data_IF_416619780166
#
_entry.id   IF_416619780166
#
_cell.length_a   1.000
_cell.length_b   1.000
_cell.length_c   1.000
_cell.angle_alpha   90.00
_cell.angle_beta   90.00
_cell.angle_gamma   90.00
#
_symmetry.space_group_name_H-M   'P 1'
#
loop_
_entity.id
_entity.type
_entity.pdbx_description
1 polymer ?
#
# COMPACT_ATOMS: atom_id res chain seq x y z
N UNK A 1 80.94 -51.09 30.30
CA UNK A 1 79.78 -50.92 30.71
C UNK A 1 79.05 -49.99 30.08
N UNK A 2 77.91 -50.67 29.28
CA UNK A 2 77.39 -49.76 27.85
C UNK A 2 75.90 -49.85 28.86
N UNK A 3 75.31 -48.41 28.54
CA UNK A 3 73.78 -48.02 28.59
C UNK A 3 73.15 -47.91 27.06
N UNK A 4 71.92 -49.01 27.67
CA UNK A 4 71.11 -49.27 26.12
C UNK A 4 70.36 -47.88 26.74
N UNK A 5 69.52 -47.41 25.46
CA UNK A 5 68.63 -46.34 25.19
C UNK A 5 67.89 -46.99 24.95
N UNK A 6 66.47 -47.09 25.26
CA UNK A 6 65.12 -47.16 24.60
C UNK A 6 64.62 -46.06 24.30
N UNK A 7 64.48 -46.14 22.41
CA UNK A 7 63.66 -45.33 21.79
C UNK A 7 61.72 -45.68 22.02
N UNK A 8 61.58 -45.21 22.64
CA UNK A 8 59.83 -44.89 22.64
C UNK A 8 59.60 -44.29 21.36
N UNK A 9 58.96 -45.09 20.37
CA UNK A 9 57.86 -44.33 18.90
C UNK A 9 56.50 -44.37 19.51
N UNK A 10 56.35 -42.70 19.60
CA UNK A 10 54.86 -42.66 20.08
C UNK A 10 54.36 -42.06 18.48
N UNK A 11 52.91 -43.22 18.18
CA UNK A 11 52.56 -43.10 16.86
C UNK A 11 51.60 -41.46 17.43
N UNK A 12 51.11 -40.52 16.62
CA UNK A 12 51.12 -39.78 16.86
C UNK A 12 49.17 -40.00 15.57
N UNK A 13 48.23 -40.20 15.77
CA UNK A 13 47.59 -40.11 15.36
C UNK A 13 45.96 -39.21 14.69
N UNK A 14 47.04 -38.40 13.92
CA UNK A 14 46.02 -37.19 13.02
C UNK A 14 44.42 -37.45 12.82
N UNK A 15 43.60 -37.44 13.73
CA UNK A 15 42.15 -37.80 13.34
C UNK A 15 41.99 -36.58 12.61
N UNK A 16 41.51 -36.49 11.43
CA UNK A 16 40.77 -35.76 10.26
C UNK A 16 39.48 -35.52 10.83
N UNK A 17 39.31 -34.51 11.33
CA UNK A 17 38.34 -34.62 11.71
C UNK A 17 36.82 -33.61 10.48
N UNK A 18 36.33 -34.53 9.91
CA UNK A 18 35.66 -34.09 9.44
C UNK A 18 34.52 -33.00 9.48
N UNK A 19 34.91 -31.88 9.23
CA UNK A 19 33.67 -30.72 9.67
C UNK A 19 32.92 -30.67 8.18
N UNK A 20 31.72 -31.05 8.79
CA UNK A 20 30.65 -31.44 7.72
C UNK A 20 29.75 -30.05 8.29
N UNK A 21 30.18 -28.82 7.02
CA UNK A 21 29.56 -27.70 6.87
C UNK A 21 28.01 -28.03 7.67
N UNK A 22 27.77 -27.54 8.12
CA UNK A 22 26.42 -27.26 8.62
C UNK A 22 26.12 -26.30 7.49
N UNK A 23 25.28 -26.23 6.56
CA UNK A 23 24.52 -25.93 6.45
C UNK A 23 23.94 -24.80 7.06
N UNK A 24 23.96 -23.51 7.43
CA UNK A 24 23.21 -22.61 8.23
C UNK A 24 21.58 -22.71 7.50
N UNK A 25 20.86 -23.12 7.71
CA UNK A 25 19.42 -23.52 7.25
C UNK A 25 18.52 -21.85 7.03
N UNK A 26 18.95 -21.32 5.89
CA UNK A 26 18.32 -19.88 5.73
C UNK A 26 17.09 -20.06 6.60
N UNK A 27 17.00 -18.76 7.55
CA UNK A 27 16.18 -18.64 8.36
C UNK A 27 14.70 -19.06 8.41
N UNK A 28 13.70 -20.37 8.39
CA UNK A 28 12.29 -20.73 8.29
C UNK A 28 11.53 -19.29 8.58
N UNK A 29 12.11 -18.16 8.94
CA UNK A 29 11.64 -16.87 8.96
C UNK A 29 11.26 -15.89 8.19
N UNK A 30 10.06 -15.57 8.09
CA UNK A 30 9.77 -14.22 6.98
C UNK A 30 9.44 -12.98 7.47
N UNK A 31 10.36 -11.86 7.75
CA UNK A 31 10.04 -10.64 8.39
C UNK A 31 8.97 -9.71 6.96
N UNK A 32 8.05 -10.03 8.01
CA UNK A 32 6.58 -8.60 7.31
C UNK A 32 6.65 -7.60 8.25
N UNK A 33 6.67 -6.51 7.23
CA UNK A 33 6.19 -4.92 7.54
C UNK A 33 5.59 -4.62 6.73
N UNK A 34 5.28 -3.10 6.90
CA UNK A 34 4.51 -2.19 6.51
C UNK A 34 4.88 -0.87 6.60
N UNK A 35 4.36 0.35 5.88
CA UNK A 35 4.25 1.56 6.04
C UNK A 35 3.86 1.94 7.31
N UNK A 36 3.57 3.30 7.54
CA UNK A 36 3.40 3.90 9.15
C UNK A 36 1.74 3.81 9.19
N UNK A 37 0.99 4.58 7.82
CA UNK A 37 0.16 4.53 7.58
C UNK A 37 -0.82 3.50 7.86
N UNK A 38 -2.05 3.77 8.36
CA UNK A 38 -3.05 2.66 8.62
C UNK A 38 -3.29 1.40 7.65
N UNK A 39 -3.66 1.89 6.78
CA UNK A 39 -3.57 1.10 5.03
C UNK A 39 -2.83 0.33 5.22
N UNK A 40 -1.35 0.43 5.37
CA UNK A 40 -0.25 -0.05 5.46
C UNK A 40 -0.11 -1.41 6.66
N UNK A 41 -0.84 -0.44 8.09
CA UNK A 41 -0.79 -1.41 8.91
C UNK A 41 -1.83 -2.76 9.14
N UNK A 42 -3.32 -2.61 8.12
CA UNK A 42 -4.09 -3.41 8.18
C UNK A 42 -3.62 -4.64 6.93
N UNK A 43 -2.82 -3.89 6.08
CA UNK A 43 -2.14 -4.82 4.81
C UNK A 43 -1.37 -5.60 5.17
N UNK A 44 -0.35 -4.71 5.94
CA UNK A 44 0.85 -5.90 6.39
C UNK A 44 0.31 -7.16 7.42
N UNK A 45 -0.75 -6.96 8.28
CA UNK A 45 -1.23 -7.97 9.29
C UNK A 45 -1.91 -9.36 8.82
N UNK A 46 -2.55 -8.50 7.35
CA UNK A 46 -3.28 -9.36 6.32
C UNK A 46 -2.28 -10.65 6.22
N UNK A 47 -1.12 -9.89 5.65
CA UNK A 47 0.27 -10.97 4.86
C UNK A 47 0.23 -11.79 6.55
N UNK A 48 0.71 -10.82 7.60
CA UNK A 48 1.48 -11.77 8.53
C UNK A 48 0.75 -12.82 9.17
N UNK A 49 -0.77 -12.59 9.10
CA UNK A 49 -1.77 -13.49 9.58
C UNK A 49 -2.20 -15.09 8.79
N UNK A 50 -1.79 -14.54 7.35
CA UNK A 50 -2.20 -15.75 6.37
C UNK A 50 -0.46 -16.31 6.18
N UNK A 51 0.41 -16.10 5.89
CA UNK A 51 1.74 -16.53 6.37
C UNK A 51 2.08 -17.44 7.97
N UNK A 52 1.57 -17.04 8.92
CA UNK A 52 1.34 -17.71 9.85
C UNK A 52 0.42 -18.91 10.05
N UNK A 53 -0.58 -18.89 9.72
CA UNK A 53 -1.63 -20.00 8.93
C UNK A 53 -1.35 -20.88 8.12
N UNK A 54 -0.02 -20.96 7.29
CA UNK A 54 0.72 -21.48 6.44
C UNK A 54 1.78 -22.31 7.59
N UNK A 55 2.20 -21.93 8.86
CA UNK A 55 3.11 -21.95 9.51
C UNK A 55 4.31 -22.09 9.20
N UNK A 56 4.66 -20.68 8.65
CA UNK A 56 5.78 -19.83 8.53
C UNK A 56 5.71 -19.49 10.12
N UNK A 57 7.07 -18.77 10.13
CA UNK A 57 7.75 -18.27 11.49
C UNK A 57 8.03 -17.04 10.88
N UNK A 58 6.62 -15.86 11.39
CA UNK A 58 6.96 -14.76 10.73
C UNK A 58 7.33 -13.60 11.71
N UNK A 59 7.93 -12.82 11.64
CA UNK A 59 8.86 -11.79 11.97
C UNK A 59 7.75 -10.19 11.46
N UNK A 60 7.37 -9.94 12.87
CA UNK A 60 6.56 -8.29 12.16
C UNK A 60 7.78 -7.41 12.51
N UNK A 61 7.36 -6.40 11.82
CA UNK A 61 7.61 -5.05 11.53
C UNK A 61 7.04 -4.53 11.03
N UNK A 62 5.45 -4.42 11.39
CA UNK A 62 3.69 -3.63 11.56
C UNK A 62 4.50 -2.30 11.63
N UNK A 63 4.27 -1.09 10.58
CA UNK A 63 4.30 0.92 10.71
C UNK A 63 5.73 0.97 10.98
N UNK A 64 6.30 -0.27 10.25
CA UNK A 64 8.09 0.00 10.28
C UNK A 64 8.25 1.84 9.98
N UNK A 65 8.22 2.68 9.30
CA UNK A 65 8.32 3.86 8.48
C UNK A 65 7.74 4.31 7.09
N UNK A 66 7.51 5.37 6.63
CA UNK A 66 7.27 5.81 5.44
C UNK A 66 8.33 5.01 4.51
N UNK A 67 7.33 4.99 2.85
CA UNK A 67 8.11 4.75 1.61
C UNK A 67 9.08 4.34 1.80
N UNK A 68 10.42 5.50 2.15
CA UNK A 68 11.61 5.10 1.37
C UNK A 68 12.40 4.08 2.72
N UNK A 69 12.31 4.57 4.01
CA UNK A 69 12.44 3.14 5.27
C UNK A 69 12.18 1.98 5.10
N UNK A 70 11.06 1.51 4.77
CA UNK A 70 10.33 0.12 4.57
C UNK A 70 11.03 -0.30 2.87
N UNK A 71 10.83 0.54 1.72
CA UNK A 71 11.58 0.19 0.60
C UNK A 71 13.41 -0.09 0.99
N UNK A 72 14.18 0.58 1.74
CA UNK A 72 15.22 0.65 1.67
C UNK A 72 15.29 -0.88 2.53
N UNK A 73 15.13 -1.14 3.89
CA UNK A 73 15.00 -2.25 4.38
C UNK A 73 14.89 -3.21 3.68
N UNK A 74 13.85 -3.38 2.55
CA UNK A 74 13.66 -4.33 1.80
C UNK A 74 14.71 -4.86 0.67
N UNK A 75 15.61 -3.84 0.49
CA UNK A 75 16.46 -3.90 -0.39
C UNK A 75 17.87 -4.50 -0.01
N UNK A 76 17.61 -3.50 1.30
CA UNK A 76 19.20 -4.28 2.16
C UNK A 76 18.86 -5.88 2.77
N UNK A 77 17.89 -6.50 2.70
CA UNK A 77 16.93 -7.75 3.24
C UNK A 77 17.12 -7.67 4.93
N UNK A 78 16.68 -6.82 5.68
CA UNK A 78 16.19 -6.74 6.83
C UNK A 78 15.00 -7.21 6.79
N UNK A 79 13.66 -6.89 6.03
CA UNK A 79 12.49 -7.36 5.70
C UNK A 79 12.15 -8.21 4.33
N UNK A 80 11.29 -8.86 4.25
CA UNK A 80 10.91 -10.24 3.15
C UNK A 80 9.98 -9.35 2.22
N UNK A 81 9.29 -8.99 3.04
CA UNK A 81 7.76 -9.18 2.25
C UNK A 81 6.78 -7.56 2.79
N UNK A 82 6.30 -6.53 2.28
CA UNK A 82 5.69 -5.92 2.28
C UNK A 82 4.56 -5.41 1.23
N UNK A 83 3.67 -4.48 1.87
CA UNK A 83 2.60 -4.27 0.76
C UNK A 83 2.79 -2.60 0.01
N UNK A 84 3.17 -2.56 -1.02
CA UNK A 84 3.82 -1.58 -1.69
C UNK A 84 2.75 -1.12 -2.94
N UNK A 85 2.80 0.02 -3.27
CA UNK A 85 1.71 0.39 -4.09
C UNK A 85 2.50 0.64 -5.91
N UNK A 86 1.58 0.14 -6.55
CA UNK A 86 2.06 0.34 -8.41
C UNK A 86 2.42 1.53 -8.67
N UNK A 87 2.07 2.79 -8.69
CA UNK A 87 2.76 3.97 -8.97
C UNK A 87 3.52 4.32 -8.23
N UNK A 88 4.31 3.82 -7.11
CA UNK A 88 5.44 4.25 -6.30
C UNK A 88 6.89 3.61 -7.06
N UNK A 89 6.61 3.09 -7.80
CA UNK A 89 7.55 2.28 -8.88
C UNK A 89 8.31 3.34 -9.97
N UNK A 90 7.05 4.47 -10.26
CA UNK A 90 7.43 5.50 -10.96
C UNK A 90 8.27 6.31 -10.15
N UNK A 91 8.29 6.30 -9.48
CA UNK A 91 9.02 7.15 -8.47
C UNK A 91 10.83 6.37 -8.10
N UNK A 92 10.51 5.20 -7.66
CA UNK A 92 11.77 4.46 -7.27
C UNK A 92 12.72 4.49 -8.63
N UNK A 93 12.34 4.64 -9.72
CA UNK A 93 13.24 4.65 -10.63
C UNK A 93 13.16 5.96 -11.42
N UNK A 94 12.48 7.14 -10.91
CA UNK A 94 12.49 8.63 -11.72
C UNK A 94 11.86 7.98 -13.13
N UNK A 95 10.54 7.82 -13.00
CA UNK A 95 9.88 7.27 -14.27
C UNK A 95 8.69 7.51 -14.21
N UNK A 96 8.41 8.22 -13.38
CA UNK A 96 6.88 9.01 -12.69
C UNK A 96 6.13 9.84 -13.79
N UNK A 97 7.02 10.28 -15.09
CA UNK A 97 6.23 10.70 -16.36
C UNK A 97 5.31 9.79 -17.01
N UNK A 98 5.73 8.64 -16.98
CA UNK A 98 4.88 7.22 -17.92
C UNK A 98 3.67 7.38 -18.04
N UNK A 99 3.19 7.04 -19.24
CA UNK A 99 1.63 7.02 -19.36
C UNK A 99 1.53 5.76 -19.08
N UNK A 100 2.26 4.70 -18.67
CA UNK A 100 2.02 3.49 -18.11
C UNK A 100 1.41 3.56 -16.39
N UNK A 101 1.41 4.52 -15.88
CA UNK A 101 1.21 4.75 -14.69
C UNK A 101 -0.07 4.78 -14.81
N UNK A 102 -1.02 5.20 -15.66
CA UNK A 102 -2.15 5.69 -15.58
C UNK A 102 -3.72 4.80 -15.91
N UNK A 103 -2.87 3.45 -15.89
CA UNK A 103 -3.81 1.99 -16.02
C UNK A 103 -3.42 0.84 -15.09
N UNK A 104 -4.24 0.23 -14.31
CA UNK A 104 -3.94 -0.86 -13.11
C UNK A 104 -2.83 -1.51 -14.00
N UNK A 105 -3.17 -2.50 -14.96
CA UNK A 105 -2.83 -3.56 -15.85
C UNK A 105 -0.91 -3.33 -16.45
N UNK A 106 -1.11 -2.12 -16.98
CA UNK A 106 0.36 -1.47 -17.25
C UNK A 106 1.41 -0.75 -16.61
N UNK A 107 0.68 -0.17 -15.17
CA UNK A 107 0.89 0.37 -13.98
C UNK A 107 1.83 -0.77 -13.37
N UNK A 108 1.35 -2.08 -13.22
CA UNK A 108 1.55 -3.75 -12.47
C UNK A 108 2.99 -4.09 -13.33
N UNK A 109 2.64 -4.43 -14.63
CA UNK A 109 3.66 -4.43 -15.49
C UNK A 109 4.51 -4.04 -15.51
N UNK A 110 5.09 -2.64 -15.53
CA UNK A 110 5.90 -1.99 -15.62
C UNK A 110 6.52 -1.71 -14.31
N UNK A 111 6.07 -1.78 -12.66
CA UNK A 111 6.66 -2.09 -11.59
C UNK A 111 7.27 -3.39 -11.51
N UNK A 112 6.56 -4.46 -12.27
CA UNK A 112 7.30 -5.55 -12.46
C UNK A 112 8.47 -5.78 -12.64
N UNK A 113 8.69 -5.41 -13.90
CA UNK A 113 9.68 -5.19 -14.93
C UNK A 113 10.90 -4.35 -14.18
N UNK A 114 10.36 -3.21 -13.83
CA UNK A 114 11.91 -2.65 -13.02
C UNK A 114 11.88 -2.99 -12.14
N UNK A 115 11.52 -3.62 -11.14
CA UNK A 115 11.87 -4.42 -9.96
C UNK A 115 12.56 -5.61 -10.19
N UNK A 116 12.59 -6.24 -11.04
CA UNK A 116 13.23 -7.31 -11.77
C UNK A 116 14.78 -7.12 -11.34
N UNK A 117 15.07 -6.13 -11.72
CA UNK A 117 16.70 -5.93 -11.59
C UNK A 117 17.18 -6.06 -10.06
N UNK A 118 15.60 -5.34 -9.17
CA UNK A 118 16.54 -5.51 -7.74
C UNK A 118 16.26 -6.78 -7.28
N UNK A 119 15.74 -7.83 -7.91
CA UNK A 119 15.33 -9.19 -6.70
C UNK A 119 14.33 -9.27 -5.98
N UNK A 120 12.82 -7.92 -6.48
CA UNK A 120 11.86 -7.98 -5.81
C UNK A 120 10.81 -8.70 -6.96
N UNK A 121 9.88 -9.14 -6.50
CA UNK A 121 8.39 -9.77 -7.05
C UNK A 121 7.26 -8.87 -6.28
N UNK A 122 6.85 -8.36 -7.49
CA UNK A 122 5.40 -7.94 -6.92
C UNK A 122 4.32 -8.91 -7.47
N UNK A 123 3.84 -9.36 -6.25
CA UNK A 123 2.65 -10.43 -6.44
C UNK A 123 1.32 -9.84 -6.92
N UNK A 124 0.21 -10.31 -6.68
CA UNK A 124 -1.21 -10.11 -7.00
C UNK A 124 -1.61 -8.71 -6.24
N UNK A 125 -2.09 -7.99 -7.18
CA UNK A 125 -2.31 -6.64 -6.55
C UNK A 125 -3.50 -6.65 -5.77
N UNK A 126 -4.23 -5.65 -5.38
CA UNK A 126 -5.29 -5.45 -5.00
C UNK A 126 -6.32 -4.74 -5.79
N UNK A 127 -7.12 -4.59 -6.39
CA UNK A 127 -8.56 -3.41 -7.31
C UNK A 127 -8.99 -2.73 -6.10
N UNK A 128 -7.77 -1.30 -5.90
CA UNK A 128 -8.34 -0.61 -4.77
C UNK A 128 -7.29 0.33 -4.98
N UNK A 129 -7.16 1.45 -6.07
CA UNK A 129 -6.65 2.69 -6.47
C UNK A 129 -6.59 3.28 -5.04
N UNK A 130 -5.57 3.57 -4.44
CA UNK A 130 -5.04 4.57 -3.36
C UNK A 130 -4.24 5.69 -4.13
N UNK A 131 -5.33 6.68 -4.53
CA UNK A 131 -4.49 7.96 -5.09
C UNK A 131 -5.32 8.65 -5.05
N UNK A 132 -4.56 10.05 -5.29
CA UNK A 132 -5.49 11.75 -5.17
C UNK A 132 -6.84 11.84 -6.15
N UNK A 133 -7.92 11.70 -5.15
CA UNK A 133 -9.27 11.76 -5.69
C UNK A 133 -9.77 13.01 -5.15
N UNK A 134 -11.20 13.38 -5.61
CA UNK A 134 -12.43 13.96 -5.53
C UNK A 134 -13.22 13.18 -4.78
N UNK A 135 -13.71 13.42 -3.73
CA UNK A 135 -14.99 13.21 -2.97
C UNK A 135 -15.84 14.15 -2.56
N UNK A 136 -16.97 14.27 -3.07
CA UNK A 136 -18.62 14.65 -2.91
C UNK A 136 -19.26 14.40 -1.50
N UNK A 137 -19.59 14.97 -0.85
CA UNK A 137 -21.11 14.50 0.44
C UNK A 137 -21.93 14.06 -0.25
N UNK A 138 -21.80 12.86 -0.12
CA UNK A 138 -23.13 11.65 -0.47
C UNK A 138 -24.78 12.30 -1.05
N UNK A 139 -25.03 13.44 -0.08
CA UNK A 139 -26.75 13.93 0.18
C UNK A 139 -26.20 14.97 -1.80
N UNK A 140 -25.21 16.04 -1.95
CA UNK A 140 -25.25 16.22 -2.85
C UNK A 140 -24.76 15.38 -4.01
N UNK A 141 -23.62 14.74 -3.82
CA UNK A 141 -23.61 13.75 -5.20
C UNK A 141 -24.66 12.75 -5.82
N UNK A 142 -25.72 12.84 -4.59
CA UNK A 142 -27.12 12.14 -5.51
C UNK A 142 -28.20 13.26 -5.71
N UNK A 143 -28.43 14.13 -5.35
CA UNK A 143 -29.39 15.64 -5.58
C UNK A 143 -28.75 16.00 -7.22
N UNK A 144 -27.51 15.62 -7.49
CA UNK A 144 -26.78 16.10 -8.81
C UNK A 144 -26.51 14.96 -9.62
N UNK A 145 -26.65 14.25 -9.05
CA UNK A 145 -26.22 12.54 -10.42
C UNK A 145 -24.72 12.45 -10.60
N UNK A 146 -24.05 13.14 -9.31
CA UNK A 146 -22.35 12.81 -8.80
C UNK A 146 -22.09 11.86 -9.41
N UNK A 147 -21.17 10.47 -10.41
CA UNK A 147 -20.89 9.37 -10.00
C UNK A 147 -18.90 9.60 -10.64
N UNK A 148 -18.70 10.35 -11.12
CA UNK A 148 -17.95 10.57 -12.46
C UNK A 148 -17.07 12.58 -12.28
N UNK A 149 -16.08 12.43 -12.37
CA UNK A 149 -15.32 13.92 -12.39
C UNK A 149 -15.73 14.23 -13.68
N UNK A 150 -16.20 13.67 -15.00
CA UNK A 150 -16.82 14.75 -15.95
C UNK A 150 -18.43 14.95 -15.48
N UNK A 151 -19.05 14.29 -14.55
CA UNK A 151 -20.13 14.63 -14.40
C UNK A 151 -20.05 15.94 -13.37
N UNK A 152 -19.03 15.76 -12.33
CA UNK A 152 -19.01 16.94 -11.31
C UNK A 152 -18.58 18.21 -12.30
N UNK A 153 -17.43 18.22 -13.02
CA UNK A 153 -17.43 19.19 -14.37
C UNK A 153 -18.35 20.30 -15.00
N UNK A 154 -19.19 19.16 -15.27
CA UNK A 154 -20.27 19.17 -16.39
C UNK A 154 -21.26 20.24 -14.77
N UNK A 155 -21.43 19.96 -14.00
CA UNK A 155 -22.09 20.32 -12.78
C UNK A 155 -21.32 21.55 -12.20
N UNK A 156 -20.35 21.81 -12.45
CA UNK A 156 -19.63 23.06 -11.84
C UNK A 156 -19.73 24.22 -12.84
N UNK A 157 -19.30 23.80 -14.06
CA UNK A 157 -19.36 24.44 -15.10
C UNK A 157 -20.84 25.25 -15.65
N UNK A 158 -21.70 24.63 -15.40
CA UNK A 158 -23.50 25.01 -14.81
C UNK A 158 -23.47 26.07 -13.50
N UNK A 159 -22.86 26.07 -13.05
CA UNK A 159 -23.13 27.11 -11.41
C UNK A 159 -23.41 26.11 -10.53
N UNK A 160 -23.08 24.73 -10.52
CA UNK A 160 -23.40 23.81 -9.02
C UNK A 160 -22.37 24.67 -8.00
N UNK A 161 -23.36 24.63 -6.70
CA UNK A 161 -22.44 25.29 -5.36
C UNK A 161 -21.55 23.94 -4.81
N UNK A 162 -20.13 24.42 -5.30
CA UNK A 162 -19.35 23.74 -5.05
C UNK A 162 -18.75 24.34 -3.67
N UNK A 163 -17.89 23.78 -2.96
CA UNK A 163 -16.60 24.06 -2.21
C UNK A 163 -15.93 22.72 -1.52
N UNK A 164 -14.72 22.85 -2.19
CA UNK A 164 -13.86 22.15 -1.81
C UNK A 164 -12.85 22.50 -0.84
N UNK A 165 -12.72 20.98 0.07
CA UNK A 165 -11.44 21.44 1.01
C UNK A 165 -10.35 20.23 0.72
N UNK A 166 -9.05 20.76 0.56
CA UNK A 166 -8.10 20.44 0.05
C UNK A 166 -6.71 20.78 0.72
N UNK A 167 -5.01 20.24 0.57
CA UNK A 167 -4.08 20.35 0.88
C UNK A 167 -3.68 21.72 -0.15
N UNK A 168 -3.10 22.34 0.32
CA UNK A 168 -1.89 23.31 -0.41
C UNK A 168 -1.34 22.59 -1.42
N UNK A 169 -0.78 21.43 -1.47
CA UNK A 169 -0.13 20.91 -2.41
C UNK A 169 -0.87 20.46 -3.40
N UNK A 170 -2.45 19.76 -2.68
CA UNK A 170 -3.38 19.27 -3.73
C UNK A 170 -3.95 20.57 -4.93
N UNK A 171 -4.03 21.39 -4.05
CA UNK A 171 -4.35 22.30 -4.76
C UNK A 171 -3.47 23.31 -6.06
N UNK A 172 -2.52 23.11 -5.52
CA UNK A 172 -0.98 24.08 -6.28
C UNK A 172 -0.65 23.14 -7.11
N UNK A 173 -0.65 22.18 -6.99
CA UNK A 173 0.55 21.07 -7.95
C UNK A 173 0.03 20.76 -9.35
N UNK A 174 0.57 21.05 -10.04
CA UNK A 174 0.50 20.47 -12.03
C UNK A 174 -0.32 19.58 -12.00
N UNK A 175 -0.13 18.54 -11.33
CA UNK A 175 -0.67 17.29 -11.54
C UNK A 175 -1.61 16.76 -10.73
N UNK A 176 -2.21 17.61 -9.59
CA UNK A 176 -3.63 17.04 -8.85
C UNK A 176 -4.57 18.26 -9.28
N UNK A 177 -5.33 18.95 -8.52
CA UNK A 177 -6.40 19.72 -9.02
C UNK A 177 -6.18 20.61 -10.04
N UNK A 178 -5.15 21.40 -10.39
CA UNK A 178 -5.19 22.23 -11.39
C UNK A 178 -5.32 20.75 -13.06
N UNK A 179 -4.99 19.76 -12.83
CA UNK A 179 -4.94 18.47 -13.95
C UNK A 179 -6.10 18.19 -14.04
N UNK A 180 -7.04 18.27 -12.97
CA UNK A 180 -8.10 17.48 -12.91
C UNK A 180 -9.30 18.64 -13.84
N UNK A 181 -8.76 19.71 -13.28
CA UNK A 181 -9.64 21.14 -13.85
C UNK A 181 -9.39 21.46 -15.24
N UNK A 182 -8.80 21.03 -15.85
CA UNK A 182 -8.22 20.72 -17.36
C UNK A 182 -8.63 20.05 -17.63
N UNK A 183 -8.40 18.46 -17.74
CA UNK A 183 -8.63 17.53 -17.93
C UNK A 183 -10.46 17.18 -18.55
N UNK A 184 -11.08 17.41 -17.43
CA UNK A 184 -12.69 17.92 -17.00
C UNK A 184 -13.57 19.10 -16.92
N UNK A 185 -12.69 20.16 -18.00
CA UNK A 185 -12.94 21.55 -17.83
C UNK A 185 -14.52 22.13 -17.17
N UNK A 186 -13.43 22.59 -15.78
CA UNK A 186 -13.86 23.31 -14.53
C UNK A 186 -12.94 24.20 -14.34
N UNK A 187 -13.27 25.11 -13.19
CA UNK A 187 -12.54 25.72 -12.62
C UNK A 187 -13.34 25.99 -11.16
N UNK A 188 -12.26 25.62 -10.26
CA UNK A 188 -12.82 26.67 -8.91
C UNK A 188 -12.06 28.03 -8.49
N UNK A 189 -12.31 28.80 -8.25
CA UNK A 189 -12.47 29.99 -7.62
C UNK A 189 -11.37 30.03 -6.27
N UNK A 190 -10.74 30.90 -5.81
CA UNK A 190 -10.31 30.81 -4.53
C UNK A 190 -11.73 30.82 -3.34
N UNK A 191 -12.52 31.74 -3.51
CA UNK A 191 -13.79 31.53 -2.85
C UNK A 191 -14.39 29.63 -2.85
N UNK A 192 -13.94 29.21 -3.68
CA UNK A 192 -14.68 27.50 -3.22
C UNK A 192 -13.46 26.65 -2.94
N UNK A 193 -12.50 27.08 -2.04
CA UNK A 193 -11.53 26.51 -2.23
C UNK A 193 -11.65 26.63 -0.16
N UNK A 194 -11.17 25.67 0.11
CA UNK A 194 -10.77 25.78 1.84
C UNK A 194 -9.66 24.73 1.51
N UNK A 195 -8.60 25.49 1.90
CA UNK A 195 -6.88 25.02 1.54
C UNK A 195 -6.60 24.85 3.13
N UNK A 196 -5.84 23.92 4.05
CA UNK A 196 -5.47 23.15 4.90
C UNK A 196 -3.94 23.06 4.79
N UNK A 197 -3.10 23.48 5.95
CA UNK A 197 -1.78 23.52 5.61
C UNK A 197 -1.29 22.68 5.89
N UNK A 198 -2.23 21.19 6.05
CA UNK A 198 -1.42 19.77 6.30
C UNK A 198 -2.03 18.89 4.94
N UNK A 199 -1.49 17.91 4.83
CA UNK A 199 -2.02 16.58 3.58
C UNK A 199 -2.70 15.54 4.30
N UNK A 200 -3.49 15.94 5.73
CA UNK A 200 -4.37 14.87 6.20
C UNK A 200 -5.37 15.34 5.42
N UNK A 201 -6.23 13.88 5.13
CA UNK A 201 -7.25 13.98 4.51
C UNK A 201 -8.46 13.64 5.19
N UNK A 202 -8.35 13.37 6.62
CA UNK A 202 -8.92 12.82 7.52
C UNK A 202 -9.91 14.57 7.72
N UNK A 203 -9.08 15.55 7.51
CA UNK A 203 -9.32 16.79 7.99
C UNK A 203 -10.11 17.67 6.76
N UNK A 204 -9.86 17.23 5.58
CA UNK A 204 -10.85 17.52 4.42
C UNK A 204 -11.92 16.97 4.47
N UNK A 205 -12.05 15.70 4.85
CA UNK A 205 -12.93 14.71 4.62
C UNK A 205 -14.32 15.49 5.45
N UNK A 206 -13.70 15.77 6.84
CA UNK A 206 -14.28 16.01 8.25
C UNK A 206 -15.02 17.27 7.41
N UNK A 207 -14.28 18.06 7.30
CA UNK A 207 -14.82 19.47 6.94
C UNK A 207 -15.88 19.15 5.46
N UNK A 208 -15.84 17.92 4.43
CA UNK A 208 -16.87 18.26 3.63
C UNK A 208 -18.41 17.50 4.32
N UNK A 209 -17.67 16.12 5.48
CA UNK A 209 -18.83 15.95 5.90
C UNK A 209 -19.72 16.65 6.89
N UNK A 210 -19.38 17.47 7.74
CA UNK A 210 -19.39 18.79 8.28
C UNK A 210 -20.17 19.66 7.84
N UNK A 211 -19.89 19.72 6.36
CA UNK A 211 -20.28 21.29 5.45
C UNK A 211 -19.47 22.34 6.13
N UNK A 212 -18.84 22.21 6.76
CA UNK A 212 -17.57 22.94 7.47
C UNK A 212 -17.13 24.86 6.53
N UNK A 213 -17.81 25.78 6.77
CA UNK A 213 -17.95 26.56 5.88
C UNK A 213 -18.40 26.64 4.73
N UNK A 214 -19.19 25.78 4.42
CA UNK A 214 -20.02 25.30 3.37
C UNK A 214 -19.44 24.50 2.47
N UNK A 215 -18.48 23.84 3.03
CA UNK A 215 -17.55 23.31 1.69
C UNK A 215 -18.67 21.57 1.74
N UNK A 216 -18.86 20.90 0.95
CA UNK A 216 -19.46 19.95 0.29
C UNK A 216 -18.42 18.49 -0.49
N UNK A 217 -16.96 19.39 -0.66
CA UNK A 217 -16.31 18.55 -1.92
C UNK A 217 -14.79 18.37 -1.02
N UNK A 218 -14.61 17.03 -1.26
CA UNK A 218 -12.95 17.23 -0.01
C UNK A 218 -11.88 16.60 -1.52
N UNK A 219 -10.69 16.52 -1.20
CA UNK A 219 -9.53 16.13 -1.70
C UNK A 219 -9.35 14.56 -0.72
N UNK A 220 -9.45 13.25 -0.98
CA UNK A 220 -9.29 12.13 -0.79
C UNK A 220 -7.89 11.45 -1.25
N UNK A 221 -7.36 10.56 -0.41
CA UNK A 221 -6.99 9.53 -1.16
C UNK A 221 -7.94 8.29 -1.36
N UNK A 222 -8.31 7.62 -2.32
CA UNK A 222 -9.67 6.63 -2.87
C UNK A 222 -9.39 5.58 -1.51
N UNK A 223 -8.95 5.27 -0.87
CA UNK A 223 -9.37 4.00 0.29
C UNK A 223 -9.11 4.65 1.27
N UNK A 224 -8.86 5.76 1.68
CA UNK A 224 -9.77 6.39 3.09
C UNK A 224 -10.81 6.45 3.73
N UNK A 225 -10.43 5.62 4.81
CA UNK A 225 -11.87 5.24 5.40
C UNK A 225 -12.46 5.94 5.82
N UNK A 226 -12.59 7.29 6.22
CA UNK A 226 -13.38 8.62 6.17
C UNK A 226 -14.49 8.55 4.80
N UNK A 227 -13.95 8.21 4.13
CA UNK A 227 -14.93 8.54 2.79
C UNK A 227 -16.19 8.29 2.95
N UNK A 228 -16.28 6.20 3.36
CA UNK A 228 -17.34 5.48 3.64
C UNK A 228 -18.30 5.60 5.19
N UNK A 229 -17.37 6.23 6.01
CA UNK A 229 -17.87 6.15 7.71
C UNK A 229 -18.41 7.31 7.34
N UNK A 230 -18.19 8.65 7.33
CA UNK A 230 -18.96 9.86 6.99
C UNK A 230 -19.41 10.46 5.76
N UNK A 231 -19.67 9.03 4.96
CA UNK A 231 -20.98 9.24 3.42
C UNK A 231 -20.80 10.22 2.68
N UNK A 232 -19.38 10.08 2.18
CA UNK A 232 -18.73 10.99 0.74
C UNK A 232 -18.38 10.23 -0.12
N UNK A 233 -18.68 10.54 -1.31
CA UNK A 233 -18.84 9.52 -2.39
C UNK A 233 -17.65 9.96 -3.31
N UNK A 234 -16.40 9.21 -3.72
CA UNK A 234 -15.34 9.55 -4.75
C UNK A 234 -15.99 8.88 -5.98
N UNK A 235 -15.36 10.61 -6.70
CA UNK A 235 -16.14 10.29 -7.83
C UNK A 235 -14.88 9.81 -9.11
N UNK A 236 -15.40 8.84 -10.05
CA UNK A 236 -14.94 8.13 -10.50
C UNK A 236 -13.32 9.30 -11.68
N UNK A 237 -12.35 8.79 -11.93
CA UNK A 237 -11.36 9.36 -12.86
C UNK A 237 -11.90 8.46 -14.24
N UNK A 238 -12.45 9.10 -15.08
CA UNK A 238 -12.57 8.38 -16.24
C UNK A 238 -11.55 8.12 -17.25
N UNK A 239 -10.63 9.78 -17.34
CA UNK A 239 -9.97 9.99 -18.34
C UNK A 239 -8.21 9.62 -17.57
N UNK A 240 -8.12 9.32 -16.32
CA UNK A 240 -6.71 8.73 -15.93
C UNK A 240 -5.87 9.64 -15.38
N UNK A 241 -6.18 10.98 -15.07
CA UNK A 241 -5.33 12.08 -14.30
C UNK A 241 -4.70 12.03 -13.47
N UNK A 242 -4.84 10.76 -12.96
CA UNK A 242 -4.07 10.50 -11.61
C UNK A 242 -2.86 9.22 -12.25
N UNK A 243 -1.74 8.94 -11.64
CA UNK A 243 -1.54 7.39 -11.48
C UNK A 243 -2.53 6.83 -10.71
N UNK A 244 -2.19 5.19 -11.44
CA UNK A 244 -2.85 4.12 -10.18
C UNK A 244 -2.07 3.57 -9.37
N UNK A 245 -2.23 3.29 -7.66
CA UNK A 245 -1.98 2.93 -6.65
C UNK A 245 -2.78 1.70 -6.15
N UNK A 246 -2.30 1.19 -6.54
CA UNK A 246 -3.02 -0.33 -6.27
C UNK A 246 -2.01 -1.08 -5.32
N UNK A 247 -2.63 -1.56 -4.00
CA UNK A 247 -1.29 -2.50 -3.44
C UNK A 247 -1.11 -3.60 -3.91
N UNK A 248 0.14 -4.08 -3.72
CA UNK A 248 0.28 -5.55 -4.00
C UNK A 248 1.29 -5.58 -2.62
N UNK A 249 1.92 -6.74 -2.49
CA UNK A 249 2.76 -7.30 -1.76
C UNK A 249 4.24 -7.47 -2.60
N UNK A 250 4.76 -7.10 -2.12
CA UNK A 250 6.48 -7.32 -2.26
C UNK A 250 7.32 -7.74 -2.23
N UNK A 251 7.88 -9.07 -2.59
CA UNK A 251 8.73 -10.09 -1.92
C UNK A 251 9.86 -10.18 -2.32
N UNK A 252 11.16 -10.54 -1.92
CA UNK A 252 12.72 -10.86 -2.18
C UNK A 252 12.54 -11.81 -3.24
N UNK A 253 13.06 -11.66 -4.06
CA UNK A 253 12.72 -13.43 -4.78
C UNK A 253 13.59 -14.51 -4.14
N UNK A 254 14.61 -14.45 -3.36
CA UNK A 254 15.18 -15.50 -2.99
C UNK A 254 13.98 -15.99 -1.48
N UNK A 255 13.39 -14.98 -1.11
CA UNK A 255 12.22 -15.61 0.07
C UNK A 255 10.97 -16.47 -0.92
N UNK A 256 10.86 -16.42 -2.16
CA UNK A 256 9.71 -16.46 -2.87
C UNK A 256 10.38 -17.94 -3.24
N UNK A 257 11.49 -17.78 -3.62
CA UNK A 257 12.05 -19.34 -3.84
C UNK A 257 12.47 -20.39 -3.06
N UNK A 258 11.92 -19.94 -1.82
CA UNK A 258 12.32 -20.89 -0.51
C UNK A 258 10.78 -21.12 -0.13
N UNK A 259 10.10 -20.37 -0.51
CA UNK A 259 8.35 -20.65 -0.04
C UNK A 259 7.74 -19.45 -0.99
N UNK A 260 7.40 -20.89 -1.85
CA UNK A 260 6.77 -20.50 -3.37
C UNK A 260 4.94 -20.46 -3.10
N UNK A 261 4.56 -20.93 -2.07
CA UNK A 261 3.34 -21.12 -1.49
C UNK A 261 2.81 -19.46 -0.96
N UNK A 262 3.68 -18.57 -0.70
CA UNK A 262 3.62 -17.06 -0.11
C UNK A 262 2.36 -16.54 -1.75
N UNK A 263 3.33 -17.02 -2.70
CA UNK A 263 2.09 -16.23 -4.05
C UNK A 263 0.74 -16.52 -4.08
N UNK A 264 0.89 -18.16 -3.87
CA UNK A 264 -1.21 -18.75 -3.69
C UNK A 264 -1.46 -18.31 -2.72
N UNK A 265 -1.03 -18.46 -1.70
CA UNK A 265 -1.72 -17.85 0.03
C UNK A 265 -2.54 -16.54 0.07
N UNK A 266 -1.30 -15.46 -0.42
CA UNK A 266 -2.05 -13.99 -0.57
C UNK A 266 -2.70 -13.58 -1.69
N UNK A 267 -2.49 -14.10 -2.98
CA UNK A 267 -3.13 -13.94 -4.08
C UNK A 267 -4.89 -14.07 -3.70
N UNK A 268 -5.58 -14.57 -2.67
CA UNK A 268 -6.94 -15.07 -2.98
C UNK A 268 -7.57 -13.46 -2.00
N UNK A 269 -7.04 -13.28 -0.73
CA UNK A 269 -6.98 -12.19 -0.11
C UNK A 269 -6.92 -10.70 -0.75
N UNK A 270 -5.91 -10.55 -1.43
CA UNK A 270 -5.57 -9.34 -2.18
C UNK A 270 -6.27 -8.93 -3.86
N UNK A 271 -7.11 -10.33 -3.94
CA UNK A 271 -7.88 -10.25 -4.70
C UNK A 271 -9.23 -9.58 -4.54
N UNK A 272 -9.74 -9.79 -3.10
CA UNK A 272 -10.95 -9.74 -2.74
C UNK A 272 -10.55 -8.28 -1.94
N UNK A 273 -9.84 -7.38 -1.99
CA UNK A 273 -9.65 -5.82 -1.67
C UNK A 273 -9.94 -5.21 -2.39
N UNK A 274 -11.39 -5.24 -2.65
CA UNK A 274 -11.86 -3.65 -3.39
C UNK A 274 -11.53 -2.87 -2.87
N UNK A 275 -11.97 -1.13 -3.61
CA UNK A 275 -11.81 0.12 -2.93
C UNK A 275 -13.12 0.15 -1.85
N UNK A 276 -13.64 -0.66 -2.05
CA UNK A 276 -15.21 -0.24 -0.92
C UNK A 276 -14.59 -1.17 0.43
N UNK A 277 -14.13 -2.33 0.10
CA UNK A 277 -13.62 -3.43 1.19
C UNK A 277 -12.28 -2.43 2.21
N UNK A 278 -11.60 -1.86 1.43
CA UNK A 278 -10.51 -1.29 1.69
C UNK A 278 -10.80 -0.20 2.51
N UNK A 279 -12.35 0.63 2.29
CA UNK A 279 -12.18 1.93 2.86
C UNK A 279 -12.92 1.21 4.36
N UNK A 280 -13.68 0.33 4.53
CA UNK A 280 -14.06 -0.42 5.30
C UNK A 280 -13.06 -0.74 6.45
N UNK A 281 -12.40 -1.18 6.22
CA UNK A 281 -11.31 -1.67 6.80
C UNK A 281 -10.19 -0.58 7.87
N UNK A 282 -10.12 0.45 6.92
CA UNK A 282 -9.33 1.60 7.07
C UNK A 282 -10.03 2.46 7.80
N UNK A 283 -11.47 2.19 7.92
CA UNK A 283 -12.68 2.99 8.98
C UNK A 283 -12.76 2.63 9.79
N UNK A 284 -12.77 1.69 10.26
CA UNK A 284 -12.45 0.35 11.34
C UNK A 284 -11.15 1.09 12.56
N UNK A 285 -10.16 1.33 11.67
CA UNK A 285 -9.02 1.35 12.42
C UNK A 285 -8.93 3.05 12.49
N UNK A 286 -9.19 3.93 11.35
CA UNK A 286 -8.91 5.15 11.58
C UNK A 286 -10.53 6.04 12.33
N UNK A 287 -11.23 5.40 12.39
CA UNK A 287 -12.42 6.04 12.91
C UNK A 287 -13.30 5.23 13.95
N UNK A 288 -13.48 4.20 14.43
CA UNK A 288 -13.85 3.41 15.28
C UNK A 288 -12.33 3.14 16.18
N UNK A 289 -11.48 3.23 15.84
CA UNK A 289 -10.11 2.89 16.68
C UNK A 289 -10.07 1.94 16.85
N UNK A 290 -10.63 0.78 16.42
CA UNK A 290 -10.13 -0.75 15.98
C UNK A 290 -8.56 -1.03 16.19
N UNK A 291 -7.93 -2.16 16.91
CA UNK A 291 -6.66 -2.64 16.18
C UNK A 291 -6.68 -3.07 14.56
N UNK A 292 -5.60 -2.89 14.23
CA UNK A 292 -5.13 -3.43 12.52
C UNK A 292 -5.43 -4.93 12.44
N UNK A 293 -4.79 -5.43 13.47
CA UNK A 293 -4.49 -6.84 13.61
C UNK A 293 -6.05 -7.33 13.88
N UNK A 294 -6.21 -6.72 14.55
CA UNK A 294 -8.04 -7.57 14.81
C UNK A 294 -9.00 -7.34 13.98
N UNK A 295 -8.96 -6.14 13.02
CA UNK A 295 -9.62 -5.58 12.18
C UNK A 295 -9.18 -6.51 10.41
N UNK A 296 -7.80 -6.86 10.37
CA UNK A 296 -7.56 -8.26 9.57
C UNK A 296 -7.92 -9.29 9.49
N UNK A 297 -7.62 -9.54 10.76
CA UNK A 297 -8.01 -11.08 11.57
C UNK A 297 -9.81 -11.23 11.01
N UNK A 298 -10.35 -10.45 11.80
CA UNK A 298 -11.89 -10.52 11.55
C UNK A 298 -12.24 -10.84 9.98
N UNK A 299 -12.04 -9.77 9.00
CA UNK A 299 -11.81 -9.82 8.07
C UNK A 299 -11.89 -10.89 7.13
N UNK A 300 -10.62 -11.20 7.32
CA UNK A 300 -9.44 -12.90 7.14
C UNK A 300 -10.80 -14.41 7.00
N UNK A 301 -10.96 -14.11 8.75
CA UNK A 301 -12.60 -14.99 9.20
C UNK A 301 -13.38 -14.65 8.02
N UNK A 302 -14.42 -13.87 8.23
CA UNK A 302 -15.63 -13.73 7.84
C UNK A 302 -15.26 -13.77 6.00
N UNK A 303 -14.46 -13.86 5.03
CA UNK A 303 -13.90 -14.51 4.11
C UNK A 303 -13.85 -15.96 3.78
N UNK A 304 -13.08 -16.70 5.34
CA UNK A 304 -12.81 -17.91 4.85
C UNK A 304 -11.62 -17.92 4.44
N UNK A 305 -10.70 -17.12 4.71
CA UNK A 305 -9.50 -16.92 4.10
C UNK A 305 -8.55 -17.47 5.30
N UNK A 306 -9.08 -17.14 6.58
CA UNK A 306 -8.32 -17.44 7.78
C UNK A 306 -9.09 -18.34 8.86
N UNK A 307 -8.91 -19.53 8.78
CA UNK A 307 -9.41 -20.77 10.37
C UNK A 307 -9.16 -20.35 11.22
#
# INVERSE_FOLDING_TARGET
MSLRRLIATAALVAGLGLAVPVAASAADSVTVASKIDTEGAVLGNIIALLLEQKGLDVKERISLGPTKIVRTALLEGEVDIYPEYTGNAGFFFNVDADPAWKKADTAYAKAKELDAANKVVWLQPAPANNTWAIAVRGDVAKANNLATLDDFGKWVAGGGKVKLAGSAEFVESAAALPAFQSAYGFKLGQDQLLVLSGGDTAATIKAAAEGTSGVNAAMVYGTDGGIAALGLKVLADTKGVQAVYEPAPVVRAAVLEAHPEIATVLAPAFSALTLETLQGLNAKVQIEGQDARAVAKEWLTGKGLLK
#
